data_IF_524087429192
#
_entry.id   IF_524087429192
#
_cell.length_a   1.000
_cell.length_b   1.000
_cell.length_c   1.000
_cell.angle_alpha   90.00
_cell.angle_beta   90.00
_cell.angle_gamma   90.00
#
_symmetry.space_group_name_H-M   'P 1'
#
loop_
_entity.id
_entity.type
_entity.pdbx_description
1 polymer ?
#
# COMPACT_ATOMS: atom_id res chain seq x y z
N UNK A 1 -22.23 3.60 -19.08
CA UNK A 1 -21.56 4.66 -18.76
C UNK A 1 -20.80 3.94 -18.21
N UNK A 2 -19.15 3.86 -18.36
CA UNK A 2 -18.57 2.51 -17.44
C UNK A 2 -18.44 3.43 -16.05
N UNK A 3 -18.80 2.84 -14.72
CA UNK A 3 -18.33 2.59 -13.70
C UNK A 3 -16.65 3.20 -13.37
N UNK A 4 -16.12 4.04 -13.88
CA UNK A 4 -14.72 4.24 -14.67
C UNK A 4 -14.13 5.24 -13.27
N UNK A 5 -15.03 5.82 -12.21
CA UNK A 5 -14.97 6.48 -11.22
C UNK A 5 -14.78 5.68 -10.03
N UNK A 6 -15.16 4.35 -10.10
CA UNK A 6 -14.81 3.28 -9.01
C UNK A 6 -13.54 2.53 -9.01
N UNK A 7 -13.03 2.02 -9.88
CA UNK A 7 -11.69 1.70 -10.65
C UNK A 7 -10.17 2.32 -10.94
N UNK A 8 -9.45 1.94 -9.97
CA UNK A 8 -7.89 2.45 -10.83
C UNK A 8 -8.02 2.59 -12.78
N UNK A 9 -7.04 3.51 -13.18
CA UNK A 9 -6.68 3.30 -14.34
C UNK A 9 -5.75 2.33 -14.79
N UNK A 10 -5.85 2.15 -16.06
CA UNK A 10 -4.99 0.83 -16.88
C UNK A 10 -3.37 1.43 -16.57
N UNK A 11 -2.64 0.41 -16.53
CA UNK A 11 -1.13 1.00 -16.30
C UNK A 11 -0.44 1.75 -16.93
N UNK A 12 -0.81 1.83 -17.99
CA UNK A 12 -0.02 2.51 -19.25
C UNK A 12 -1.03 4.34 -19.42
N UNK A 13 -2.01 4.44 -18.89
CA UNK A 13 -2.81 5.32 -18.93
C UNK A 13 -2.88 6.83 -17.91
N UNK A 14 -2.32 7.48 -18.21
CA UNK A 14 -2.09 8.59 -16.98
C UNK A 14 -3.28 8.92 -16.22
N UNK A 15 -3.24 9.32 -14.97
CA UNK A 15 -4.05 8.88 -13.84
C UNK A 15 -5.76 10.11 -14.20
N UNK A 16 -4.87 11.33 -14.09
CA UNK A 16 -6.10 12.85 -13.94
C UNK A 16 -6.46 12.50 -15.65
N UNK A 17 -6.19 12.75 -16.65
CA UNK A 17 -6.78 11.68 -17.91
C UNK A 17 -7.93 10.44 -18.26
N UNK A 18 -7.94 9.93 -17.40
CA UNK A 18 -8.21 8.61 -17.23
C UNK A 18 -9.54 8.73 -16.35
N UNK A 19 -9.48 10.29 -14.86
CA UNK A 19 -10.81 10.48 -14.50
C UNK A 19 -11.44 11.36 -14.85
N UNK A 20 -10.87 11.83 -16.58
CA UNK A 20 -11.33 12.95 -16.62
C UNK A 20 -13.25 13.42 -16.43
N UNK A 21 -13.42 14.22 -15.84
CA UNK A 21 -15.24 14.46 -15.64
C UNK A 21 -15.38 13.92 -14.70
N UNK A 22 -14.87 13.30 -13.96
CA UNK A 22 -15.13 12.55 -12.13
C UNK A 22 -14.38 13.13 -11.27
N UNK A 23 -13.22 13.52 -11.47
CA UNK A 23 -12.08 14.03 -10.67
C UNK A 23 -10.87 14.72 -11.14
N UNK A 24 -10.89 15.70 -9.93
CA UNK A 24 -9.79 17.19 -10.51
C UNK A 24 -8.48 17.20 -10.15
N UNK A 25 -8.36 16.58 -8.99
CA UNK A 25 -7.19 16.30 -8.72
C UNK A 25 -6.80 14.91 -7.72
N UNK A 26 -5.69 14.49 -7.58
CA UNK A 26 -5.20 13.02 -7.51
C UNK A 26 -3.74 13.26 -6.60
N UNK A 27 -4.07 12.41 -5.63
CA UNK A 27 -2.40 12.37 -4.58
C UNK A 27 -1.97 10.85 -4.39
N UNK A 28 -1.12 10.57 -4.95
CA UNK A 28 -0.42 9.45 -4.82
C UNK A 28 0.28 9.39 -3.01
N UNK A 29 -0.43 8.97 -2.09
CA UNK A 29 -0.05 8.60 -0.82
C UNK A 29 0.89 7.44 -0.85
N UNK A 30 2.27 7.57 -0.61
CA UNK A 30 3.18 6.09 -0.47
C UNK A 30 2.83 5.22 1.04
N UNK A 31 3.28 4.33 0.63
CA UNK A 31 2.86 3.46 1.73
C UNK A 31 4.08 3.40 3.05
N UNK A 32 3.96 3.51 3.94
CA UNK A 32 5.21 4.24 4.57
C UNK A 32 5.46 2.46 4.98
N UNK A 33 7.25 2.97 5.33
CA UNK A 33 7.68 1.85 6.45
C UNK A 33 7.43 1.72 7.35
N UNK A 34 7.65 1.25 8.07
CA UNK A 34 7.42 1.34 9.42
C UNK A 34 8.44 0.13 10.65
N UNK A 35 8.78 0.70 12.07
CA UNK A 35 9.20 -0.14 12.93
C UNK A 35 8.10 0.08 13.99
N UNK A 36 8.80 -1.32 15.15
CA UNK A 36 8.19 -1.62 16.07
C UNK A 36 8.72 -1.88 17.26
N UNK A 37 9.18 -1.04 18.21
CA UNK A 37 9.90 -1.28 19.43
C UNK A 37 9.84 -2.79 19.90
N UNK A 38 10.85 -3.60 19.82
CA UNK A 38 10.85 -4.85 20.07
C UNK A 38 10.73 -6.50 19.33
N UNK A 39 10.43 -5.51 17.74
CA UNK A 39 9.97 -6.81 16.86
C UNK A 39 10.77 -6.20 15.96
N UNK A 40 11.64 -7.91 15.54
CA UNK A 40 12.34 -7.53 14.10
C UNK A 40 11.94 -8.26 12.84
N UNK A 41 12.40 -7.93 11.79
CA UNK A 41 11.78 -8.23 10.65
C UNK A 41 12.15 -10.11 10.44
N UNK A 42 13.39 -9.94 11.03
CA UNK A 42 14.30 -10.93 10.65
C UNK A 42 13.62 -12.50 11.50
N UNK A 43 12.54 -12.19 12.46
CA UNK A 43 11.69 -13.02 13.10
C UNK A 43 10.78 -12.89 13.55
N UNK A 44 9.93 -11.48 12.47
CA UNK A 44 8.59 -11.27 12.17
C UNK A 44 7.92 -11.30 11.20
N UNK A 45 7.45 -12.48 10.13
CA UNK A 45 6.80 -12.65 8.76
C UNK A 45 5.80 -11.40 9.04
N UNK A 46 6.10 -10.43 7.87
CA UNK A 46 5.26 -9.73 7.61
C UNK A 46 5.72 -9.62 5.50
N UNK A 47 4.37 -9.60 4.76
CA UNK A 47 4.41 -9.82 3.63
C UNK A 47 4.70 -10.84 3.42
N UNK A 48 4.26 -11.01 1.56
CA UNK A 48 3.67 -12.25 0.95
C UNK A 48 5.06 -13.12 0.63
N UNK A 49 5.18 -14.54 1.20
CA UNK A 49 5.95 -15.25 0.87
C UNK A 49 6.60 -15.49 -0.49
N UNK A 50 7.86 -14.81 -0.68
CA UNK A 50 8.66 -14.62 -2.05
C UNK A 50 9.40 -15.74 -1.86
N UNK A 51 9.18 -16.85 -1.96
CA UNK A 51 10.22 -17.87 -2.57
C UNK A 51 10.49 -18.31 -4.30
N UNK A 52 11.90 -17.89 -4.22
CA UNK A 52 12.95 -18.38 -5.38
C UNK A 52 13.23 -19.34 -5.79
N UNK A 53 12.76 -20.04 -7.39
CA UNK A 53 12.94 -21.38 -7.81
C UNK A 53 14.63 -21.45 -7.68
N UNK A 54 15.67 -20.76 -7.44
CA UNK A 54 16.33 -21.04 -7.24
C UNK A 54 17.07 -21.92 -5.80
N UNK A 55 16.48 -21.39 -5.21
CA UNK A 55 16.54 -21.73 -3.93
C UNK A 55 15.72 -23.08 -3.47
N UNK A 56 14.83 -23.74 -4.14
CA UNK A 56 14.00 -24.92 -4.33
C UNK A 56 15.37 -25.89 -4.03
N UNK A 57 15.20 -26.71 -2.94
CA UNK A 57 16.40 -27.94 -3.41
C UNK A 57 15.97 -29.16 -3.78
N UNK A 58 16.97 -29.51 -4.74
CA UNK A 58 17.47 -30.34 -5.97
C UNK A 58 16.40 -31.85 -5.87
N UNK A 59 15.82 -31.97 -4.58
CA UNK A 59 15.30 -33.31 -4.20
C UNK A 59 13.88 -33.05 -4.02
N UNK A 60 13.25 -31.82 -4.39
CA UNK A 60 11.97 -31.25 -3.77
C UNK A 60 11.12 -30.65 -5.28
N UNK A 61 10.02 -30.39 -5.30
CA UNK A 61 9.11 -30.18 -6.08
C UNK A 61 9.09 -28.71 -5.82
N UNK A 62 8.59 -27.58 -6.50
CA UNK A 62 8.81 -25.95 -6.09
C UNK A 62 7.45 -25.93 -5.26
N UNK A 63 6.37 -26.61 -5.61
CA UNK A 63 4.97 -26.84 -5.00
C UNK A 63 5.15 -27.37 -3.35
N UNK A 64 5.64 -28.74 -3.33
CA UNK A 64 6.44 -29.24 -2.34
C UNK A 64 6.79 -28.24 -1.44
N UNK A 65 8.60 -27.98 -1.93
CA UNK A 65 9.02 -26.94 -1.01
C UNK A 65 8.03 -25.59 -0.48
N UNK A 66 7.37 -25.44 -1.32
CA UNK A 66 6.36 -23.83 -0.77
C UNK A 66 5.52 -24.61 0.41
N UNK A 67 4.85 -25.76 0.85
CA UNK A 67 4.02 -26.08 1.37
C UNK A 67 5.03 -26.52 2.77
N UNK A 68 6.01 -27.37 2.45
CA UNK A 68 7.23 -27.57 3.69
C UNK A 68 7.69 -26.56 4.23
N UNK A 69 7.68 -25.06 3.58
CA UNK A 69 8.19 -23.82 4.12
C UNK A 69 7.03 -23.05 5.02
N UNK A 70 5.99 -23.66 4.10
CA UNK A 70 4.63 -23.07 4.95
C UNK A 70 4.54 -23.89 5.99
N UNK A 71 4.70 -24.83 5.97
CA UNK A 71 4.16 -25.69 7.54
C UNK A 71 5.31 -25.87 8.39
N UNK A 72 6.76 -25.73 8.51
CA UNK A 72 7.56 -25.26 9.38
C UNK A 72 7.32 -23.97 10.07
N UNK A 73 7.01 -22.76 8.97
CA UNK A 73 6.93 -22.02 9.38
C UNK A 73 5.65 -21.76 10.70
N UNK A 74 4.63 -22.34 10.16
CA UNK A 74 3.38 -22.33 11.00
C UNK A 74 3.43 -23.21 12.54
N UNK A 75 4.90 -23.78 12.69
CA UNK A 75 5.19 -24.45 14.22
C UNK A 75 5.50 -23.33 14.69
N UNK A 76 6.23 -22.11 14.47
CA UNK A 76 6.69 -20.56 14.68
C UNK A 76 5.36 -20.20 15.54
N UNK A 77 4.47 -20.51 15.74
CA UNK A 77 3.37 -19.90 15.90
C UNK A 77 3.08 -19.44 17.55
N UNK A 78 3.54 -20.00 18.35
CA UNK A 78 3.27 -19.22 19.65
C UNK A 78 3.99 -18.33 20.01
N UNK A 79 4.10 -17.15 19.35
CA UNK A 79 5.09 -15.77 19.68
C UNK A 79 3.67 -14.61 19.39
N UNK A 80 2.76 -14.17 20.45
CA UNK A 80 1.85 -13.40 20.18
C UNK A 80 0.75 -13.23 19.51
N UNK A 81 -0.30 -13.15 20.23
CA UNK A 81 -1.56 -13.03 19.76
C UNK A 81 -2.04 -11.47 19.12
N UNK A 82 -0.97 -11.02 18.94
CA UNK A 82 -1.42 -9.63 18.16
C UNK A 82 -0.25 -9.40 16.75
N UNK A 83 -0.91 -10.02 15.21
CA UNK A 83 -0.06 -9.78 14.25
C UNK A 83 0.76 -8.73 14.49
N UNK A 84 1.96 -8.96 13.42
CA UNK A 84 3.04 -7.45 12.71
C UNK A 84 2.11 -6.13 12.83
N UNK A 85 0.89 -6.58 11.98
CA UNK A 85 -0.01 -5.27 11.37
C UNK A 85 -0.78 -4.32 12.34
N UNK A 86 -1.54 -5.58 13.33
CA UNK A 86 -1.51 -4.86 14.31
C UNK A 86 -0.84 -4.28 15.63
N UNK A 87 -0.05 -4.87 15.52
CA UNK A 87 1.09 -3.94 16.31
C UNK A 87 1.60 -2.83 15.88
N UNK A 88 1.99 -2.93 14.64
CA UNK A 88 1.88 -1.83 13.52
C UNK A 88 1.23 -0.61 13.48
N UNK A 89 -0.21 -0.88 13.24
CA UNK A 89 -1.36 0.05 13.39
C UNK A 89 -1.62 1.05 14.76
N UNK A 90 -1.02 -0.27 15.87
CA UNK A 90 -1.13 0.84 17.69
C UNK A 90 0.04 1.18 18.10
N UNK A 91 1.38 0.48 17.66
CA UNK A 91 2.38 1.31 18.03
C UNK A 91 3.64 1.38 17.16
N UNK A 92 3.60 1.21 15.52
CA UNK A 92 4.15 1.41 14.41
C UNK A 92 4.68 3.14 14.68
N UNK A 93 5.90 3.18 14.55
CA UNK A 93 6.50 4.25 13.73
C UNK A 93 7.02 4.54 12.30
N UNK A 94 6.03 5.74 11.49
CA UNK A 94 6.53 5.60 10.31
C UNK A 94 7.97 5.66 10.28
N UNK A 95 8.23 4.89 8.97
CA UNK A 95 9.72 5.29 8.36
C UNK A 95 9.39 6.28 6.57
N UNK A 96 9.60 7.79 6.33
CA UNK A 96 9.27 8.16 5.35
C UNK A 96 10.11 7.15 4.73
N UNK A 97 9.73 7.08 3.05
CA UNK A 97 10.86 6.84 1.73
C UNK A 97 11.71 7.71 1.66
N UNK A 98 11.43 8.84 2.13
CA UNK A 98 12.52 10.35 2.15
C UNK A 98 13.54 9.67 2.82
N UNK A 99 13.16 9.13 4.35
CA UNK A 99 13.97 8.18 5.22
C UNK A 99 15.04 7.46 4.32
N UNK A 100 14.45 6.21 3.89
CA UNK A 100 14.70 5.28 3.30
C UNK A 100 15.77 5.53 2.18
N UNK A 101 15.15 6.29 1.23
CA UNK A 101 16.17 6.73 0.26
C UNK A 101 17.33 7.39 0.28
N UNK A 102 17.54 8.82 1.64
CA UNK A 102 18.56 8.80 2.33
C UNK A 102 19.60 7.82 2.85
N UNK A 103 18.55 7.16 3.48
CA UNK A 103 19.96 6.19 4.55
C UNK A 103 20.26 5.01 3.65
N UNK A 104 19.70 4.24 2.74
CA UNK A 104 19.69 3.28 1.90
C UNK A 104 20.45 3.75 0.98
N UNK A 105 20.41 4.79 0.35
CA UNK A 105 21.35 5.40 -0.85
C UNK A 105 20.68 5.06 -2.01
N UNK A 106 19.72 5.19 -2.62
CA UNK A 106 18.48 5.50 -3.30
C UNK A 106 18.17 6.84 -3.94
N UNK A 107 18.30 7.21 -5.16
CA UNK A 107 18.64 8.32 -5.91
C UNK A 107 17.52 9.09 -5.87
N UNK A 108 16.53 8.76 -5.26
CA UNK A 108 15.17 9.21 -4.89
C UNK A 108 14.07 8.30 -5.34
N UNK A 109 12.58 8.24 -5.00
CA UNK A 109 11.33 7.64 -4.76
C UNK A 109 10.94 6.69 -6.08
N UNK A 110 11.42 6.89 -7.05
CA UNK A 110 11.27 5.99 -8.21
C UNK A 110 12.25 4.69 -8.29
N UNK A 111 13.87 5.35 -7.44
CA UNK A 111 14.38 4.34 -7.73
C UNK A 111 13.92 2.98 -6.52
N UNK A 112 13.55 3.62 -5.07
CA UNK A 112 13.34 2.78 -4.72
C UNK A 112 11.73 2.10 -4.66
N UNK A 113 10.84 2.97 -5.17
CA UNK A 113 9.68 2.09 -5.99
C UNK A 113 10.15 0.44 -6.97
N UNK A 114 11.34 1.04 -7.82
CA UNK A 114 11.11 0.16 -8.66
C UNK A 114 12.24 -1.26 -7.50
N UNK A 115 12.96 -0.94 -6.21
CA UNK A 115 12.98 -1.70 -5.41
C UNK A 115 12.21 -2.36 -5.08
N UNK A 116 10.91 -1.94 -4.54
CA UNK A 116 9.83 -2.49 -3.91
C UNK A 116 9.51 -3.32 -5.12
N UNK A 117 9.09 -2.84 -5.78
CA UNK A 117 8.14 -3.45 -7.05
C UNK A 117 9.10 -4.83 -7.47
N UNK A 118 10.55 -4.97 -7.70
CA UNK A 118 11.48 -6.00 -7.87
C UNK A 118 11.24 -7.16 -6.56
N UNK A 119 11.22 -6.52 -5.38
CA UNK A 119 11.06 -7.60 -4.47
C UNK A 119 10.02 -8.37 -4.22
N UNK A 120 8.89 -8.05 -5.19
CA UNK A 120 6.97 -8.75 -4.93
C UNK A 120 7.62 -9.65 -6.70
N UNK A 121 8.32 -9.17 -7.92
CA UNK A 121 7.77 -9.69 -8.84
C UNK A 121 7.18 -8.72 -9.58
N UNK A 122 7.28 -7.87 -9.36
CA UNK A 122 5.85 -6.87 -10.24
C UNK A 122 6.40 -6.54 -11.50
N UNK A 123 7.61 -6.41 -11.73
CA UNK A 123 8.67 -5.46 -12.74
C UNK A 123 8.88 -6.93 -14.08
N UNK A 124 8.97 -6.49 -15.05
CA UNK A 124 9.58 -7.15 -16.14
C UNK A 124 10.61 -7.30 -15.79
N UNK A 125 11.35 -8.57 -16.75
CA UNK A 125 12.94 -8.09 -16.75
C UNK A 125 13.93 -7.16 -16.71
N UNK A 126 13.40 -6.32 -18.39
CA UNK A 126 14.39 -5.17 -18.25
C UNK A 126 14.28 -4.20 -17.13
N UNK A 127 13.74 -3.89 -16.58
CA UNK A 127 12.95 -2.57 -15.62
C UNK A 127 13.42 -3.23 -14.12
N UNK A 128 13.34 -4.44 -13.92
CA UNK A 128 13.31 -5.13 -12.16
C UNK A 128 15.16 -4.79 -12.04
N UNK A 129 15.33 -4.41 -10.51
CA UNK A 129 16.71 -4.43 -10.10
C UNK A 129 17.05 -5.09 -8.88
N UNK A 130 17.55 -6.26 -9.31
CA UNK A 130 17.65 -7.53 -7.66
C UNK A 130 18.95 -6.60 -6.69
N UNK A 131 20.12 -6.02 -7.41
CA UNK A 131 20.51 -5.43 -6.44
C UNK A 131 20.68 -4.31 -5.50
N UNK A 132 19.14 -3.56 -6.26
CA UNK A 132 18.62 -2.59 -5.31
C UNK A 132 17.38 -3.18 -4.57
N UNK A 133 17.17 -4.28 -4.82
CA UNK A 133 16.12 -5.14 -3.78
C UNK A 133 16.61 -5.72 -2.89
N UNK A 134 17.92 -5.91 -3.03
CA UNK A 134 18.48 -6.86 -2.21
C UNK A 134 19.26 -5.61 -1.06
N UNK A 135 19.50 -4.90 -1.64
CA UNK A 135 20.18 -3.29 -0.32
C UNK A 135 19.05 -3.03 0.47
N UNK A 136 17.67 -2.92 0.00
CA UNK A 136 16.64 -2.41 0.37
C UNK A 136 16.15 -3.50 1.45
N UNK A 137 16.62 -4.96 1.17
CA UNK A 137 16.15 -5.99 2.53
C UNK A 137 17.24 -5.94 3.11
N UNK A 138 18.14 -5.74 2.73
CA UNK A 138 19.39 -5.77 3.86
C UNK A 138 19.48 -4.63 4.67
N UNK A 139 19.05 -3.48 4.32
CA UNK A 139 18.56 -2.18 5.31
C UNK A 139 18.16 -2.27 6.26
N UNK A 140 16.72 -2.69 5.47
CA UNK A 140 15.39 -2.89 6.12
C UNK A 140 15.46 -3.56 7.71
N UNK A 141 16.81 -4.99 7.45
CA UNK A 141 16.87 -5.91 8.56
C UNK A 141 17.74 -5.64 9.48
N UNK A 142 18.69 -4.92 8.56
CA UNK A 142 19.46 -4.13 9.69
C UNK A 142 19.02 -3.42 10.69
N UNK A 143 17.57 -2.90 10.25
CA UNK A 143 17.51 -1.26 11.12
C UNK A 143 16.32 -1.77 11.96
N UNK A 144 15.94 -2.77 11.79
CA UNK A 144 14.52 -3.64 12.18
C UNK A 144 13.15 -2.38 11.81
N UNK A 145 13.14 -2.20 10.66
CA UNK A 145 12.33 -1.85 9.51
C UNK A 145 11.59 -2.59 8.67
N UNK A 146 10.50 -2.46 8.79
CA UNK A 146 9.46 -3.17 8.13
C UNK A 146 8.96 -2.73 7.04
N UNK A 147 9.06 -3.74 5.52
CA UNK A 147 8.94 -3.10 4.27
C UNK A 147 7.40 -2.37 4.28
N UNK A 148 6.78 -1.76 3.77
CA UNK A 148 5.33 -1.89 3.14
C UNK A 148 4.90 -3.14 2.23
N UNK A 149 3.64 -3.46 2.35
CA UNK A 149 3.33 -4.81 1.45
C UNK A 149 2.17 -4.18 0.78
N UNK A 150 2.10 -4.63 -0.82
CA UNK A 150 1.62 -4.29 -1.98
C UNK A 150 0.44 -4.45 -1.75
N UNK A 151 -0.41 -3.61 -2.66
CA UNK A 151 -2.09 -3.78 -2.98
C UNK A 151 -3.23 -4.05 -1.86
N UNK A 152 -2.46 -2.84 -0.80
CA UNK A 152 -3.65 -3.40 0.43
C UNK A 152 -3.61 -1.45 0.86
N UNK A 153 -4.20 -1.19 1.84
CA UNK A 153 -4.31 -0.03 2.93
C UNK A 153 -3.51 -0.17 3.92
N UNK A 154 -2.39 0.04 3.65
CA UNK A 154 -1.27 -0.52 5.36
C UNK A 154 -2.11 0.00 6.61
N UNK A 155 -1.60 -0.55 7.11
CA UNK A 155 -2.35 -0.49 8.95
C UNK A 155 -2.11 0.98 9.35
N UNK A 156 -0.64 1.71 9.22
CA UNK A 156 -0.45 2.63 9.48
C UNK A 156 -1.58 4.24 9.36
N UNK A 157 -2.04 3.58 7.48
CA UNK A 157 -2.56 4.91 7.17
C UNK A 157 -4.15 4.83 7.25
N UNK A 158 -4.79 3.45 7.65
CA UNK A 158 -6.26 3.40 7.96
C UNK A 158 -7.05 4.03 9.06
N UNK A 159 -6.62 4.63 9.41
CA UNK A 159 -6.78 5.68 10.45
C UNK A 159 -7.09 7.49 9.74
N UNK A 160 -5.56 7.69 8.94
CA UNK A 160 -6.08 8.73 8.26
C UNK A 160 -6.76 8.82 6.98
N UNK A 161 -6.50 7.53 6.47
CA UNK A 161 -7.35 7.23 5.38
C UNK A 161 -8.98 7.93 5.61
N UNK A 162 -9.56 7.29 6.74
CA UNK A 162 -11.12 7.26 7.05
C UNK A 162 -10.70 9.31 7.66
N UNK A 163 -9.98 9.75 8.29
CA UNK A 163 -9.95 11.00 8.39
C UNK A 163 -10.19 12.08 7.22
N UNK A 164 -9.59 11.84 6.13
CA UNK A 164 -9.66 12.34 5.18
C UNK A 164 -10.89 12.67 4.56
N UNK A 165 -11.74 10.96 4.58
CA UNK A 165 -13.24 11.43 3.98
C UNK A 165 -13.94 11.95 5.14
N UNK A 166 -13.74 12.05 6.09
CA UNK A 166 -14.56 12.63 7.46
C UNK A 166 -14.59 14.10 7.05
N UNK A 167 -12.97 14.83 7.07
CA UNK A 167 -12.73 16.01 6.53
C UNK A 167 -13.15 17.15 5.27
N UNK A 168 -13.77 15.66 4.38
CA UNK A 168 -15.00 16.02 3.45
C UNK A 168 -16.47 16.26 3.95
N UNK A 169 -16.91 15.86 5.22
CA UNK A 169 -17.60 16.13 5.37
C UNK A 169 -18.71 14.97 5.07
N UNK A 170 -17.90 13.25 5.06
CA UNK A 170 -18.50 11.97 4.68
C UNK A 170 -18.84 11.17 6.24
N UNK A 171 -19.88 11.13 6.52
CA UNK A 171 -19.80 10.10 7.62
C UNK A 171 -20.35 8.60 7.22
N UNK A 172 -20.44 8.22 6.29
CA UNK A 172 -20.46 6.79 5.72
C UNK A 172 -19.78 7.18 4.19
N UNK A 173 -19.20 5.58 4.26
CA UNK A 173 -18.44 5.19 3.15
C UNK A 173 -18.88 4.29 2.53
N UNK A 174 -18.67 3.93 0.90
CA UNK A 174 -18.87 2.53 0.23
C UNK A 174 -17.49 2.05 0.26
N UNK A 175 -17.35 1.43 0.94
CA UNK A 175 -16.21 0.13 1.33
C UNK A 175 -15.99 -1.07 -0.03
N UNK A 176 -15.04 -1.31 -0.23
CA UNK A 176 -15.04 -2.11 -1.75
C UNK A 176 -13.97 -2.90 -1.80
N UNK A 177 -14.30 -4.30 -2.12
CA UNK A 177 -12.93 -5.08 -2.25
C UNK A 177 -11.94 -4.55 -3.86
N UNK A 178 -11.52 -5.29 -4.54
CA UNK A 178 -11.08 -4.85 -5.70
C UNK A 178 -11.73 -4.83 -7.05
N UNK A 179 -12.98 -5.66 -7.06
CA UNK A 179 -13.52 -5.90 -8.51
C UNK A 179 -15.17 -5.53 -8.46
N UNK A 180 -15.49 -5.00 -7.05
CA UNK A 180 -16.51 -4.95 -7.03
C UNK A 180 -17.78 -5.87 -6.71
N UNK A 181 -16.95 -6.64 -6.62
CA UNK A 181 -18.03 -7.88 -6.26
C UNK A 181 -18.81 -8.07 -4.31
N UNK A 182 -17.76 -7.65 -3.61
CA UNK A 182 -17.78 -7.29 -2.20
C UNK A 182 -18.13 -5.77 -1.89
N UNK A 183 -18.93 -4.91 -1.97
CA UNK A 183 -19.21 -3.74 -1.61
C UNK A 183 -20.12 -3.53 -0.98
N UNK A 184 -20.33 -2.46 0.36
CA UNK A 184 -20.91 -2.06 1.37
C UNK A 184 -21.02 -0.68 1.98
N UNK A 185 -21.82 -0.22 2.18
CA UNK A 185 -21.87 1.13 2.88
C UNK A 185 -22.01 0.86 4.63
N UNK A 186 -20.95 1.51 4.72
CA UNK A 186 -20.71 1.53 6.83
C UNK A 186 -20.41 2.79 6.70
N UNK A 187 -20.79 2.88 8.21
CA UNK A 187 -20.36 4.05 8.87
C UNK A 187 -18.81 4.48 8.99
N UNK A 188 -18.25 5.67 8.86
CA UNK A 188 -16.83 5.91 9.08
C UNK A 188 -16.14 5.69 10.53
N UNK A 189 -17.05 5.96 11.50
CA UNK A 189 -17.11 5.11 13.18
C UNK A 189 -16.32 3.88 13.12
N UNK A 190 -16.67 3.17 12.33
CA UNK A 190 -16.40 1.44 12.30
C UNK A 190 -14.74 1.63 11.62
N UNK A 191 -14.10 2.57 10.65
CA UNK A 191 -12.80 2.72 10.28
C UNK A 191 -12.19 3.22 11.44
N UNK A 192 -12.48 3.93 11.99
CA UNK A 192 -11.55 4.97 12.86
C UNK A 192 -11.05 3.65 14.12
N UNK A 193 -11.76 2.74 14.26
CA UNK A 193 -11.28 1.89 15.69
C UNK A 193 -9.73 1.45 15.12
N UNK A 194 -9.49 1.09 16.41
CA UNK A 194 -8.23 0.24 16.91
C UNK A 194 -7.90 -0.72 16.13
N UNK A 195 -9.28 -0.90 15.68
CA UNK A 195 -9.01 -2.92 14.78
C UNK A 195 -8.45 -2.84 13.55
N UNK A 196 -7.56 -3.87 12.96
CA UNK A 196 -7.22 -4.29 11.36
C UNK A 196 -8.59 -4.00 10.66
N UNK A 197 -8.89 -3.78 9.58
CA UNK A 197 -9.71 -3.47 8.71
C UNK A 197 -10.07 -4.77 8.40
N UNK A 198 -9.07 -5.77 7.68
CA UNK A 198 -8.82 -6.63 7.51
C UNK A 198 -9.79 -8.12 8.11
N UNK A 199 -9.62 -7.90 9.85
CA UNK A 199 -10.14 -8.58 10.65
C UNK A 199 -11.84 -8.23 11.11
N UNK A 200 -12.16 -6.85 10.48
CA UNK A 200 -13.70 -6.66 10.75
C UNK A 200 -14.68 -7.44 9.61
N UNK A 201 -15.56 -7.95 10.54
CA UNK A 201 -16.62 -8.60 9.64
C UNK A 201 -17.71 -8.07 8.63
N UNK A 202 -18.06 -6.85 8.90
CA UNK A 202 -18.53 -5.88 8.23
C UNK A 202 -17.81 -5.39 6.83
N UNK A 203 -16.62 -5.67 6.84
CA UNK A 203 -15.60 -5.30 5.74
C UNK A 203 -15.22 -6.08 4.78
N UNK A 204 -15.77 -5.73 3.57
CA UNK A 204 -14.94 -6.60 2.54
C UNK A 204 -14.07 -7.85 2.57
N UNK A 205 -14.76 -9.07 2.90
CA UNK A 205 -13.41 -10.45 2.91
C UNK A 205 -12.05 -10.49 2.36
N UNK A 206 -11.84 -9.90 1.46
CA UNK A 206 -10.76 -10.11 0.79
C UNK A 206 -9.72 -8.99 1.20
N UNK A 207 -10.30 -8.05 1.70
CA UNK A 207 -9.76 -6.44 2.48
C UNK A 207 -10.56 -5.72 1.50
N UNK A 208 -10.14 -4.21 2.35
CA UNK A 208 -10.85 -2.90 1.50
C UNK A 208 -9.48 -2.90 0.23
N UNK A 209 -10.00 -2.74 -0.48
CA UNK A 209 -9.15 -1.83 -1.67
C UNK A 209 -9.93 -0.82 -2.44
N UNK A 210 -10.83 -0.06 -2.07
CA UNK A 210 -12.03 0.98 -2.32
C UNK A 210 -12.37 1.70 -0.95
N UNK A 211 -12.09 2.86 -0.94
CA UNK A 211 -13.07 3.69 -0.47
C UNK A 211 -13.71 4.70 -1.05
N UNK A 212 -14.71 5.51 -1.03
CA UNK A 212 -15.72 5.92 -2.29
C UNK A 212 -17.07 6.86 -1.62
N UNK A 213 -16.68 7.74 -1.43
CA UNK A 213 -17.88 8.79 -1.11
C UNK A 213 -19.24 8.25 -1.49
N UNK A 214 -20.30 8.30 -0.70
CA UNK A 214 -21.46 8.34 -1.66
C UNK A 214 -21.68 9.31 -2.58
N UNK A 215 -21.53 10.27 -2.64
CA UNK A 215 -21.25 11.77 -3.76
C UNK A 215 -20.53 11.29 -4.47
N UNK A 216 -19.71 10.40 -4.66
CA UNK A 216 -18.51 10.15 -5.59
C UNK A 216 -17.75 11.91 -5.33
N UNK A 217 -17.78 12.19 -4.83
CA UNK A 217 -16.46 13.50 -4.12
C UNK A 217 -15.21 12.99 -4.19
N UNK A 218 -14.99 11.77 -3.66
CA UNK A 218 -13.59 11.78 -3.37
C UNK A 218 -13.88 9.52 -3.76
N UNK A 219 -12.79 9.73 -3.72
CA UNK A 219 -12.04 7.90 -3.92
C UNK A 219 -11.33 7.76 -3.55
N UNK A 220 -10.70 6.81 -2.86
CA UNK A 220 -9.32 6.29 -2.41
C UNK A 220 -9.66 4.64 -2.66
N UNK A 221 -8.27 4.59 -3.62
CA UNK A 221 -8.07 3.33 -4.36
C UNK A 221 -7.03 2.88 -3.73
N UNK A 222 -6.49 1.79 -3.75
CA UNK A 222 -5.09 1.13 -3.66
C UNK A 222 -4.56 0.06 -5.01
N UNK A 223 -3.78 0.29 -5.74
CA UNK A 223 -3.06 -0.89 -6.37
C UNK A 223 -2.62 -2.10 -6.59
N UNK A 224 -3.01 -3.20 -6.70
CA UNK A 224 -2.89 -4.81 -6.22
C UNK A 224 -0.97 -5.03 -6.15
N UNK A 225 -0.50 -4.87 -7.67
CA UNK A 225 0.97 -5.07 -7.59
C UNK A 225 2.05 -3.43 -6.89
N UNK A 226 1.55 -2.35 -6.19
CA UNK A 226 2.14 -1.49 -5.63
C UNK A 226 1.92 -1.04 -4.21
N UNK A 227 3.11 -0.22 -3.73
CA UNK A 227 2.89 0.40 -2.51
C UNK A 227 2.71 1.84 -2.35
N UNK A 228 1.19 1.88 -3.16
CA UNK A 228 1.00 3.06 -2.87
C UNK A 228 -0.40 3.57 -2.93
N UNK A 229 -1.41 4.91 -2.31
CA UNK A 229 -2.92 4.63 -2.48
C UNK A 229 -2.83 5.65 -3.07
N UNK A 230 -4.02 5.63 -3.67
CA UNK A 230 -4.47 6.62 -4.87
C UNK A 230 -5.14 7.19 -4.36
N UNK A 231 -5.64 8.65 -4.13
CA UNK A 231 -6.86 9.60 -3.30
C UNK A 231 -6.79 10.64 -4.29
N UNK A 232 -8.00 10.27 -5.14
CA UNK A 232 -8.62 10.96 -6.02
C UNK A 232 -10.08 11.76 -5.37
N UNK A 233 -10.20 13.16 -6.44
CA UNK A 233 -11.73 14.00 -5.70
C UNK A 233 -11.70 15.39 -6.56
N UNK A 234 -12.70 15.96 -6.32
CA UNK A 234 -13.53 16.79 -7.20
C UNK A 234 -12.99 18.03 -6.46
N UNK A 235 -12.74 19.12 -6.89
CA UNK A 235 -11.91 20.50 -6.80
C UNK A 235 -12.56 21.03 -5.37
N UNK A 236 -13.59 20.83 -5.21
CA UNK A 236 -14.49 20.88 -3.73
C UNK A 236 -14.36 20.37 -2.80
N UNK A 237 -14.03 18.97 -2.56
CA UNK A 237 -13.68 18.22 -1.71
C UNK A 237 -12.15 18.40 -1.26
N UNK A 238 -11.42 18.92 -2.14
CA UNK A 238 -9.95 18.66 -1.83
C UNK A 238 -8.97 19.92 -1.22
N UNK A 239 -10.16 21.26 -1.51
CA UNK A 239 -10.03 22.39 -0.72
C UNK A 239 -8.98 22.38 0.32
N UNK A 240 -9.48 21.69 1.96
CA UNK A 240 -9.31 21.36 2.93
C UNK A 240 -8.84 20.15 3.66
N UNK A 241 -8.74 19.56 2.64
CA UNK A 241 -8.50 17.83 3.26
C UNK A 241 -7.08 17.56 4.21
N UNK A 242 -5.93 18.66 3.66
CA UNK A 242 -4.38 18.46 4.70
C UNK A 242 -4.31 17.45 4.07
N UNK A 243 -4.20 16.70 2.87
CA UNK A 243 -3.47 15.51 3.03
C UNK A 243 -2.20 15.57 2.72
N UNK A 244 -1.36 16.38 2.10
CA UNK A 244 0.13 16.42 2.43
C UNK A 244 0.90 15.95 4.18
N UNK A 245 -0.46 16.63 5.09
CA UNK A 245 -0.06 16.78 6.63
C UNK A 245 -0.64 14.94 6.86
N UNK A 246 -0.56 14.03 6.45
CA UNK A 246 -1.53 12.53 6.51
C UNK A 246 -0.37 11.69 5.68
N UNK A 247 0.25 11.85 4.96
CA UNK A 247 0.93 10.55 4.02
C UNK A 247 1.73 11.99 3.40
N UNK A 248 3.32 11.41 3.80
CA UNK A 248 3.85 11.23 2.10
C UNK A 248 3.85 11.27 1.23
N UNK A 249 3.76 11.57 0.26
CA UNK A 249 3.32 11.84 -1.19
C UNK A 249 3.45 12.56 -2.44
N UNK A 250 2.65 12.67 -3.75
CA UNK A 250 2.77 13.84 -4.35
C UNK A 250 1.32 13.41 -5.16
N UNK A 251 1.66 15.21 -6.03
CA UNK A 251 0.20 15.39 -6.37
C UNK A 251 0.79 15.10 -8.11
N UNK A 252 -0.50 14.17 -8.25
CA UNK A 252 -0.53 13.82 -9.71
C UNK A 252 -0.44 14.93 -10.13
N UNK A 253 0.24 14.75 -11.92
CA UNK A 253 0.09 16.26 -12.80
C UNK A 253 -0.75 15.43 -14.11
N UNK A 254 -1.22 15.95 -15.48
CA UNK A 254 -1.69 15.47 -16.39
C UNK A 254 -0.90 14.06 -17.10
N UNK A 255 0.33 14.13 -16.68
CA UNK A 255 1.24 13.29 -17.49
C UNK A 255 1.30 11.53 -16.07
N UNK A 256 1.55 11.92 -15.03
CA UNK A 256 1.24 10.76 -14.25
C UNK A 256 0.47 9.60 -14.14
N UNK A 257 1.73 8.73 -14.25
CA UNK A 257 1.02 7.30 -14.67
C UNK A 257 0.97 6.75 -13.09
N UNK A 258 0.25 5.15 -13.21
CA UNK A 258 0.43 4.21 -12.29
C UNK A 258 2.06 3.70 -12.01
N UNK A 259 2.81 3.82 -12.99
CA UNK A 259 4.23 2.72 -13.13
C UNK A 259 5.11 4.53 -13.08
N UNK A 260 5.21 5.06 -11.71
CA UNK A 260 6.14 6.55 -12.37
C UNK A 260 7.09 6.07 -12.11
N UNK A 261 8.00 5.01 -11.96
CA UNK A 261 9.09 4.42 -11.75
C UNK A 261 10.06 4.80 -12.84
N UNK A 262 9.36 4.91 -13.88
CA UNK A 262 10.07 5.14 -14.99
C UNK A 262 9.83 6.84 -15.83
N UNK A 263 9.22 7.64 -15.39
CA UNK A 263 9.07 9.12 -15.25
C UNK A 263 9.91 10.17 -14.67
N UNK A 264 10.25 11.07 -15.01
CA UNK A 264 11.03 11.98 -14.18
C UNK A 264 10.69 12.35 -12.59
N UNK A 265 11.26 12.56 -11.74
CA UNK A 265 11.34 11.88 -10.78
C UNK A 265 10.23 13.11 -10.09
N UNK A 266 9.50 13.43 -9.22
CA UNK A 266 8.29 13.91 -9.16
C UNK A 266 8.94 14.42 -7.52
N UNK A 267 8.70 15.78 -7.03
CA UNK A 267 8.91 15.90 -5.93
C UNK A 267 7.95 15.54 -4.71
N UNK A 268 8.21 14.92 -3.61
CA UNK A 268 7.47 14.71 -2.86
C UNK A 268 7.12 15.75 -1.29
N UNK A 269 5.67 15.43 -1.26
CA UNK A 269 5.53 16.79 0.12
C UNK A 269 5.06 15.80 1.25
N UNK A 270 5.47 16.34 2.38
CA UNK A 270 5.38 16.01 3.52
C UNK A 270 4.64 17.23 4.68
#
# INVERSE_FOLDING_TARGET
>A
MHDRDKFGPPDDTPILPWFSGAYAHGFVALHPFFAVEGLDPKTCEHGTLVLSGSEVPAALGLLEWADEEAANRRVGKDINLEGVDGAAKRYGRQVSWRTICQQADFADHCELDQALRTSIGGLRHGLADAAKSDRLSSYCSQHGIFPPNEGRFEPLMQTNLATVFRRAGNNRLIVGDEFGDDEGLVDISLLEQGELWDEMAELPQYGVKRLIAPDRSLLAWVHWDSFYTLILGKAEAFQDLKIASMFEGFWCSQETQTYWLTQPCIPLVE
#
